data_IF_518420354608
#
_entry.id   IF_518420354608
#
_cell.length_a   1.000
_cell.length_b   1.000
_cell.length_c   1.000
_cell.angle_alpha   90.00
_cell.angle_beta   90.00
_cell.angle_gamma   90.00
#
_symmetry.space_group_name_H-M   'P 1'
#
loop_
_entity.id
_entity.type
_entity.pdbx_description
1 polymer ?
#
# COMPACT_ATOMS: atom_id res chain seq x y z
N UNK A 1 1.64 19.96 18.69
CA UNK A 1 1.61 18.56 17.93
C UNK A 1 1.68 19.33 16.20
N UNK A 2 2.44 18.81 16.05
CA UNK A 2 2.25 18.62 14.57
C UNK A 2 1.62 17.57 13.71
N UNK A 3 0.46 18.38 12.73
CA UNK A 3 -0.75 17.89 12.41
C UNK A 3 0.38 16.60 11.27
N UNK A 4 0.40 15.61 11.78
CA UNK A 4 1.13 14.75 11.15
C UNK A 4 0.40 14.06 10.24
N UNK A 5 -0.46 14.66 9.34
CA UNK A 5 -1.29 14.12 7.92
C UNK A 5 -0.82 12.66 8.06
N UNK A 6 -1.69 11.77 8.60
CA UNK A 6 -1.14 10.06 8.02
C UNK A 6 -1.12 9.79 6.65
N UNK A 7 0.15 9.11 6.60
CA UNK A 7 0.53 9.07 5.26
C UNK A 7 -0.45 7.86 4.72
N UNK A 8 -0.78 8.53 3.70
CA UNK A 8 -2.31 8.15 2.82
C UNK A 8 -1.90 6.79 2.68
N UNK A 9 -0.87 6.21 2.10
CA UNK A 9 -0.43 4.82 1.87
C UNK A 9 -0.60 3.62 3.03
N UNK A 10 -0.20 4.19 4.42
CA UNK A 10 -0.58 3.81 5.75
C UNK A 10 -1.86 3.65 5.83
N UNK A 11 -2.57 4.55 5.41
CA UNK A 11 -3.79 4.47 5.81
C UNK A 11 -4.72 3.23 5.00
N UNK A 12 -4.32 3.19 3.58
CA UNK A 12 -4.93 2.76 2.88
C UNK A 12 -4.56 0.97 3.11
N UNK A 13 -3.45 0.95 3.73
CA UNK A 13 -2.65 -0.66 3.66
C UNK A 13 -3.79 -0.70 5.25
N UNK A 14 -4.11 0.15 6.41
CA UNK A 14 -5.15 -0.18 7.67
C UNK A 14 -6.18 -0.67 6.89
N UNK A 15 -6.64 0.14 6.06
CA UNK A 15 -8.62 0.28 5.77
C UNK A 15 -8.72 -1.21 4.95
N UNK A 16 -7.13 -1.95 4.05
CA UNK A 16 -7.54 -2.86 3.34
C UNK A 16 -7.43 -4.21 4.54
N UNK A 17 -6.25 -4.13 5.63
CA UNK A 17 -5.96 -5.10 6.10
C UNK A 17 -7.88 -5.24 7.25
N UNK A 18 -8.26 -4.29 7.91
CA UNK A 18 -9.41 -3.97 8.95
C UNK A 18 -10.13 -4.73 7.92
N UNK A 19 -10.96 -4.10 6.48
CA UNK A 19 -11.74 -4.79 5.36
C UNK A 19 -11.76 -6.22 5.33
N UNK A 20 -10.54 -6.52 5.06
CA UNK A 20 -10.19 -8.04 5.01
C UNK A 20 -10.06 -9.14 6.21
N UNK A 21 -10.13 -8.56 7.20
CA UNK A 21 -10.81 -9.24 8.51
C UNK A 21 -12.00 -9.09 8.40
N UNK A 22 -12.79 -7.95 8.16
CA UNK A 22 -14.26 -7.98 8.62
C UNK A 22 -14.90 -8.99 7.40
N UNK A 23 -14.48 -8.98 6.51
CA UNK A 23 -15.33 -10.03 5.08
C UNK A 23 -15.03 -11.42 5.57
N UNK A 24 -13.73 -11.77 6.33
CA UNK A 24 -13.78 -12.61 6.31
C UNK A 24 -14.45 -13.44 7.93
N UNK A 25 -14.48 -13.05 8.29
CA UNK A 25 -15.59 -12.75 9.85
C UNK A 25 -16.89 -13.31 8.97
N UNK A 26 -17.37 -12.72 7.72
CA UNK A 26 -18.49 -12.68 7.43
C UNK A 26 -18.79 -13.61 6.05
N UNK A 27 -17.59 -13.82 5.75
CA UNK A 27 -17.91 -14.87 4.07
C UNK A 27 -16.46 -15.79 4.08
N UNK A 28 -16.21 -17.52 4.25
CA UNK A 28 -15.39 -17.74 3.62
C UNK A 28 -14.69 -17.17 2.39
N UNK A 29 -13.62 -16.98 2.49
CA UNK A 29 -13.00 -16.27 1.43
C UNK A 29 -11.66 -17.07 1.15
N UNK A 30 -11.56 -17.50 -0.11
CA UNK A 30 -9.87 -18.73 -0.05
C UNK A 30 -8.98 -18.06 0.48
N UNK A 31 -8.17 -18.96 1.45
CA UNK A 31 -7.36 -18.59 1.85
C UNK A 31 -5.57 -17.78 1.48
N UNK A 32 -5.76 -18.21 -0.09
CA UNK A 32 -4.63 -17.65 -0.76
C UNK A 32 -5.20 -16.00 -1.35
N UNK A 33 -6.57 -15.37 -1.15
CA UNK A 33 -7.25 -14.33 -1.30
C UNK A 33 -6.82 -13.53 -0.09
N UNK A 34 -7.10 -13.94 0.90
CA UNK A 34 -6.62 -13.35 2.04
C UNK A 34 -5.40 -13.01 2.65
N UNK A 35 -4.21 -14.13 2.49
CA UNK A 35 -2.84 -14.00 2.49
C UNK A 35 -2.36 -12.88 1.95
N UNK A 36 -2.88 -12.63 0.40
CA UNK A 36 -2.58 -11.53 -0.72
C UNK A 36 -3.01 -10.36 -0.57
N UNK A 37 -4.21 -10.23 0.32
CA UNK A 37 -4.73 -9.07 0.39
C UNK A 37 -4.03 -8.41 2.11
N UNK A 38 -3.49 -9.34 2.68
CA UNK A 38 -2.79 -8.99 4.17
C UNK A 38 -1.54 -8.77 3.49
N UNK A 39 -0.47 -9.00 2.88
CA UNK A 39 0.55 -9.04 2.52
C UNK A 39 0.71 -7.91 1.40
N UNK A 40 -0.60 -7.29 1.03
CA UNK A 40 -0.52 -5.97 -0.06
C UNK A 40 -0.74 -4.65 0.96
N UNK A 41 -1.79 -4.86 2.00
CA UNK A 41 -1.46 -4.05 3.06
C UNK A 41 -0.30 -4.00 4.17
N UNK A 42 0.35 -4.54 4.35
CA UNK A 42 1.65 -5.21 4.91
C UNK A 42 2.95 -3.95 4.21
N UNK A 43 2.61 -4.49 2.73
CA UNK A 43 3.61 -4.04 1.67
C UNK A 43 3.32 -2.11 1.66
N UNK A 44 1.98 -1.97 1.82
CA UNK A 44 1.28 -0.26 2.10
C UNK A 44 2.00 0.10 2.98
N UNK A 45 2.00 -0.73 4.13
CA UNK A 45 2.27 0.02 5.74
C UNK A 45 4.03 0.28 5.49
N UNK A 46 4.48 -0.76 5.37
CA UNK A 46 6.07 -0.56 4.91
C UNK A 46 6.53 0.41 4.44
N UNK A 47 5.82 0.86 2.79
CA UNK A 47 5.79 1.89 1.83
C UNK A 47 5.93 2.96 2.51
N UNK A 48 4.56 3.23 3.25
CA UNK A 48 3.76 4.37 3.73
C UNK A 48 4.78 4.39 4.63
N UNK A 49 5.74 3.94 5.98
CA UNK A 49 6.07 4.54 6.82
C UNK A 49 7.86 4.90 5.99
N UNK A 50 8.45 4.38 4.62
CA UNK A 50 9.95 4.87 4.44
C UNK A 50 9.49 6.20 3.67
N UNK A 51 7.92 6.16 3.26
CA UNK A 51 7.41 7.81 2.19
C UNK A 51 7.41 8.83 3.18
N UNK A 52 7.19 8.16 4.51
CA UNK A 52 6.67 9.67 5.53
C UNK A 52 8.28 9.95 6.40
N UNK A 53 9.55 8.98 6.38
CA UNK A 53 10.40 9.40 6.85
C UNK A 53 11.56 9.77 5.29
N UNK A 54 11.38 9.17 4.44
CA UNK A 54 12.90 9.41 3.01
C UNK A 54 11.81 10.08 2.18
N UNK A 55 12.82 11.30 1.40
CA UNK A 55 12.17 11.80 -0.37
C UNK A 55 11.85 10.73 -0.90
N UNK A 56 10.94 10.79 -1.40
CA UNK A 56 10.13 9.96 -2.35
C UNK A 56 10.30 10.21 -3.69
N UNK A 57 10.91 11.09 -3.82
CA UNK A 57 11.41 12.07 -5.21
C UNK A 57 12.14 11.13 -6.72
N UNK A 58 13.33 10.40 -5.96
CA UNK A 58 13.39 8.99 -6.28
C UNK A 58 12.65 8.25 -6.63
N UNK A 59 11.62 7.46 -6.38
CA UNK A 59 10.73 6.47 -6.33
C UNK A 59 9.92 7.03 -7.39
N UNK A 60 9.57 8.35 -7.30
CA UNK A 60 8.36 8.80 -7.97
C UNK A 60 9.19 9.05 -9.67
N UNK A 61 10.25 9.75 -9.76
CA UNK A 61 11.12 9.99 -10.57
C UNK A 61 11.53 8.23 -11.81
N UNK A 62 11.88 7.11 -10.83
CA UNK A 62 12.13 6.14 -11.07
C UNK A 62 11.27 5.12 -11.80
N UNK A 63 9.49 5.57 -10.92
CA UNK A 63 8.51 5.03 -11.77
C UNK A 63 8.11 5.51 -13.25
N UNK A 64 8.13 7.14 -13.01
CA UNK A 64 8.04 7.70 -14.00
C UNK A 64 8.66 7.24 -15.56
N UNK A 65 9.86 7.06 -15.04
CA UNK A 65 10.63 6.21 -16.24
C UNK A 65 10.52 5.16 -17.10
N UNK A 66 10.17 4.65 -15.37
CA UNK A 66 9.45 2.82 -16.26
C UNK A 66 8.34 2.96 -16.80
N UNK A 67 7.25 3.82 -16.65
CA UNK A 67 6.22 4.39 -17.85
C UNK A 67 6.60 4.93 -19.08
N UNK A 68 7.54 5.60 -18.85
CA UNK A 68 7.70 6.10 -19.85
C UNK A 68 8.45 5.15 -20.83
N UNK A 69 9.31 4.17 -20.30
CA UNK A 69 9.56 2.91 -21.12
C UNK A 69 8.73 2.01 -21.92
N UNK A 70 7.31 1.98 -21.17
CA UNK A 70 6.80 1.19 -21.53
C UNK A 70 5.77 1.87 -22.36
N UNK A 71 5.31 3.16 -22.49
CA UNK A 71 4.72 3.80 -23.22
C UNK A 71 5.32 4.33 -24.79
N UNK A 72 6.81 4.04 -25.08
CA UNK A 72 7.73 4.50 -25.69
C UNK A 72 8.20 2.79 -26.62
N UNK A 73 7.30 1.77 -26.35
CA UNK A 73 6.98 0.93 -27.09
C UNK A 73 5.54 1.08 -28.10
#
# INVERSE_FOLDING_TARGET
MKNDKMNKYVKWGLLLNAFSITINQFIEVPDFIMYFIIGIGFSLYVFGMISSNHDMTKFINWKRNLFKSFIKQ
#
